data_IF_970794323877
#
_entry.id   IF_970794323877
#
_cell.length_a   1.000
_cell.length_b   1.000
_cell.length_c   1.000
_cell.angle_alpha   90.00
_cell.angle_beta   90.00
_cell.angle_gamma   90.00
#
_symmetry.space_group_name_H-M   'P 1'
#
loop_
_entity.id
_entity.type
_entity.pdbx_description
1 polymer ?
#
# COMPACT_ATOMS: atom_id res chain seq x y z
N UNK A 1 -4.44 -5.59 18.45
CA UNK A 1 -3.95 -6.68 18.88
C UNK A 1 -4.63 -7.93 19.16
N UNK A 2 -6.33 -7.51 19.52
CA UNK A 2 -7.14 -8.69 20.43
C UNK A 2 -7.72 -9.36 19.05
N UNK A 3 -7.23 -9.21 17.37
CA UNK A 3 -7.63 -10.14 16.78
C UNK A 3 -6.77 -11.26 16.54
N UNK A 4 -5.78 -11.01 16.68
CA UNK A 4 -4.09 -11.87 16.89
C UNK A 4 -4.39 -13.17 18.60
N UNK A 5 -4.79 -12.31 19.48
CA UNK A 5 -4.92 -13.01 20.91
C UNK A 5 -5.87 -13.78 20.69
N UNK A 6 -7.34 -13.35 19.62
CA UNK A 6 -8.46 -14.24 19.85
C UNK A 6 -8.40 -15.03 19.03
N UNK A 7 -6.94 -15.71 18.09
CA UNK A 7 -7.06 -16.52 17.37
C UNK A 7 -7.37 -16.75 16.13
N UNK A 8 -7.87 -15.35 15.49
CA UNK A 8 -8.69 -15.35 14.30
C UNK A 8 -7.61 -14.68 12.94
N UNK A 9 -6.41 -14.26 13.73
CA UNK A 9 -4.84 -14.54 12.79
C UNK A 9 -4.02 -15.14 13.52
N UNK A 10 -3.76 -16.16 11.86
CA UNK A 10 -2.56 -17.58 12.31
C UNK A 10 -1.48 -17.26 12.98
N UNK A 11 -1.41 -17.93 14.21
CA UNK A 11 -0.27 -17.56 15.11
C UNK A 11 1.30 -17.37 14.56
N UNK A 12 1.42 -18.16 13.02
CA UNK A 12 2.93 -17.96 12.63
C UNK A 12 2.93 -16.54 11.91
N UNK A 13 2.07 -15.34 11.89
CA UNK A 13 1.85 -14.27 11.15
C UNK A 13 2.65 -13.31 11.32
N UNK A 14 2.92 -13.09 12.65
CA UNK A 14 4.10 -12.45 13.45
C UNK A 14 5.47 -12.66 12.50
N UNK A 15 5.77 -13.64 11.80
CA UNK A 15 6.95 -14.07 11.34
C UNK A 15 6.61 -13.94 9.80
N UNK A 16 5.43 -13.84 8.92
CA UNK A 16 5.20 -13.15 7.92
C UNK A 16 6.20 -11.73 6.97
N UNK A 17 6.81 -12.32 5.72
CA UNK A 17 7.60 -11.46 5.45
C UNK A 17 6.15 -10.66 4.80
N UNK A 18 6.93 -9.45 3.52
CA UNK A 18 5.87 -8.93 2.37
C UNK A 18 4.72 -9.78 1.69
N UNK A 19 5.81 -10.58 1.45
CA UNK A 19 4.90 -11.56 0.29
C UNK A 19 4.36 -12.68 0.53
N UNK A 20 4.05 -12.63 2.41
CA UNK A 20 3.64 -14.06 2.48
C UNK A 20 2.03 -14.06 2.36
N UNK A 21 1.58 -12.64 2.74
CA UNK A 21 0.17 -12.36 2.54
C UNK A 21 -0.50 -13.17 1.66
N UNK A 22 -0.23 -12.91 0.29
CA UNK A 22 -0.09 -13.39 -1.20
C UNK A 22 -0.18 -15.57 -0.89
N UNK A 23 1.29 -15.39 -0.56
CA UNK A 23 0.93 -16.76 -0.50
C UNK A 23 0.22 -17.78 0.85
N UNK A 24 0.11 -17.18 1.86
CA UNK A 24 -1.05 -17.83 2.51
C UNK A 24 -2.29 -17.77 2.36
N UNK A 25 -2.89 -16.44 1.38
CA UNK A 25 -4.16 -16.29 0.84
C UNK A 25 -4.78 -17.34 -0.21
N UNK A 26 -3.47 -17.30 -1.50
CA UNK A 26 -3.81 -18.47 -2.76
C UNK A 26 -3.24 -19.78 -2.33
N UNK A 27 -2.82 -20.02 -0.86
CA UNK A 27 -2.64 -21.53 -0.67
C UNK A 27 -3.99 -21.76 0.38
N UNK A 28 -5.03 -20.84 0.45
CA UNK A 28 -6.36 -20.97 1.06
C UNK A 28 -5.78 -21.10 2.79
N UNK A 29 -4.68 -20.69 3.24
CA UNK A 29 -4.35 -20.50 4.71
C UNK A 29 -5.14 -19.46 5.38
N UNK A 30 -5.45 -18.12 4.78
CA UNK A 30 -6.60 -16.94 5.15
C UNK A 30 -7.71 -16.99 4.59
N UNK A 31 -8.90 -16.78 4.91
CA UNK A 31 -9.48 -16.57 4.54
C UNK A 31 -9.80 -14.99 3.76
N UNK A 32 -8.82 -14.20 4.71
CA UNK A 32 -8.80 -12.62 3.87
C UNK A 32 -7.19 -11.91 4.35
N UNK A 33 -6.97 -11.08 3.61
CA UNK A 33 -5.81 -10.56 3.80
C UNK A 33 -5.83 -8.26 3.31
N UNK A 34 -4.77 -8.07 3.68
CA UNK A 34 -4.90 -6.65 3.14
C UNK A 34 -3.46 -7.14 2.26
N UNK A 35 -3.98 -6.34 0.88
CA UNK A 35 -3.19 -5.96 -0.55
C UNK A 35 -3.09 -4.99 -0.50
N UNK A 36 -2.06 -4.56 -0.79
CA UNK A 36 -1.98 -3.13 -0.73
C UNK A 36 -1.89 -2.73 -2.45
N UNK A 37 -1.90 -3.91 -3.45
CA UNK A 37 -1.00 -3.44 -5.18
C UNK A 37 -1.62 -4.24 -5.84
N UNK A 38 -2.71 -5.12 -5.07
CA UNK A 38 -3.38 -6.06 -6.38
C UNK A 38 -2.55 -6.80 -6.69
N UNK A 39 -1.77 -7.90 -6.35
CA UNK A 39 -0.95 -8.59 -6.55
C UNK A 39 -2.03 -9.67 -6.26
N UNK A 40 -2.40 -10.20 -5.57
CA UNK A 40 -3.49 -11.43 -4.98
C UNK A 40 -4.10 -11.70 -6.38
N UNK A 41 -5.13 -10.88 -6.91
CA UNK A 41 -5.92 -10.90 -8.16
C UNK A 41 -4.75 -10.97 -9.55
N UNK A 42 -4.24 -10.16 -9.18
CA UNK A 42 -3.70 -9.91 -10.72
C UNK A 42 -2.87 -11.01 -11.01
N UNK A 43 -2.41 -11.41 -10.16
CA UNK A 43 -1.44 -13.19 -10.53
C UNK A 43 -2.47 -14.28 -11.08
N UNK A 44 -3.86 -14.22 -10.52
CA UNK A 44 -4.81 -15.03 -11.13
C UNK A 44 -5.87 -14.71 -12.30
N UNK A 45 -5.57 -13.47 -13.41
CA UNK A 45 -6.37 -12.89 -13.94
C UNK A 45 -6.49 -13.76 -15.29
N UNK A 46 -5.73 -15.03 -15.36
CA UNK A 46 -5.54 -15.94 -16.70
C UNK A 46 -6.37 -16.98 -16.32
N UNK A 47 -7.37 -17.49 -15.15
CA UNK A 47 -8.09 -18.49 -14.56
C UNK A 47 -8.87 -17.44 -14.10
N UNK A 48 -10.22 -17.22 -15.19
CA UNK A 48 -11.69 -16.69 -15.30
C UNK A 48 -12.24 -17.26 -14.30
N UNK A 49 -11.99 -18.57 -13.56
CA UNK A 49 -13.14 -19.22 -12.53
C UNK A 49 -12.82 -18.38 -11.29
N UNK A 50 -10.91 -18.65 -11.04
CA UNK A 50 -10.44 -18.08 -9.73
C UNK A 50 -10.68 -16.75 -9.34
N UNK A 51 -10.58 -15.68 -10.68
CA UNK A 51 -10.46 -14.79 -10.61
C UNK A 51 -11.66 -13.84 -10.74
N UNK A 52 -12.81 -14.30 -11.01
CA UNK A 52 -14.46 -14.14 -11.19
C UNK A 52 -15.10 -14.36 -10.08
N UNK A 53 -15.04 -15.86 -9.41
CA UNK A 53 -15.72 -16.21 -8.64
C UNK A 53 -15.29 -16.68 -7.56
N UNK A 54 -14.11 -17.26 -7.17
CA UNK A 54 -13.02 -17.53 -5.93
C UNK A 54 -12.68 -17.03 -5.02
N UNK A 55 -12.14 -15.34 -6.01
CA UNK A 55 -11.49 -14.48 -4.84
C UNK A 55 -12.13 -13.48 -5.00
N UNK A 56 -12.22 -12.12 -4.18
CA UNK A 56 -13.05 -10.96 -4.15
C UNK A 56 -11.82 -10.28 -3.26
N UNK A 57 -12.22 -8.47 -4.13
CA UNK A 57 -11.41 -7.33 -3.46
C UNK A 57 -12.73 -6.79 -3.01
N UNK A 58 -12.48 -6.31 -1.67
CA UNK A 58 -13.64 -5.32 -1.07
C UNK A 58 -13.38 -4.29 -0.42
N UNK A 59 -13.90 -3.46 -0.31
CA UNK A 59 -13.72 -2.10 0.73
C UNK A 59 -13.36 -2.42 2.32
N UNK A 60 -12.32 -1.36 2.52
CA UNK A 60 -12.35 -1.50 4.28
C UNK A 60 -13.74 -1.62 4.84
N UNK A 61 -13.84 -1.87 5.87
CA UNK A 61 -15.72 -1.16 6.70
C UNK A 61 -14.99 -0.14 7.32
N UNK A 62 -16.49 1.15 7.74
CA UNK A 62 -16.35 1.86 7.98
C UNK A 62 -15.49 2.33 9.73
N UNK A 63 -14.45 3.13 9.59
CA UNK A 63 -13.66 3.14 11.29
C UNK A 63 -14.57 3.14 12.54
N UNK A 64 -14.20 2.99 13.54
CA UNK A 64 -14.85 2.42 14.93
C UNK A 64 -15.93 3.64 14.86
N UNK A 65 -16.09 4.92 14.72
CA UNK A 65 -16.59 6.25 14.95
C UNK A 65 -17.82 6.14 13.90
N UNK A 66 -17.80 5.03 13.29
CA UNK A 66 -18.83 5.27 12.14
C UNK A 66 -18.66 6.35 10.36
N UNK A 67 -17.55 6.96 10.41
CA UNK A 67 -16.52 7.31 9.54
C UNK A 67 -16.05 6.72 8.15
N UNK A 68 -16.04 6.93 7.23
CA UNK A 68 -15.48 6.55 5.83
C UNK A 68 -14.28 6.30 6.34
N UNK A 69 -13.63 5.28 5.93
CA UNK A 69 -12.37 5.07 5.33
C UNK A 69 -11.28 5.84 4.90
N UNK A 70 -9.76 5.88 5.69
CA UNK A 70 -9.07 7.23 4.54
C UNK A 70 -7.86 5.70 4.27
N UNK A 71 -7.86 5.87 2.60
CA UNK A 71 -6.66 4.72 2.20
C UNK A 71 -5.61 5.28 1.55
N UNK A 72 -4.56 4.74 2.48
CA UNK A 72 -3.37 5.34 2.45
C UNK A 72 -2.46 4.61 0.73
N UNK A 73 -1.79 5.88 0.46
CA UNK A 73 -1.84 5.78 -1.09
C UNK A 73 -0.17 5.89 -1.35
N UNK A 74 0.66 5.37 -2.14
CA UNK A 74 2.24 5.69 -2.60
C UNK A 74 2.05 6.04 -3.86
N UNK A 75 3.14 7.04 -3.88
CA UNK A 75 2.56 7.65 -5.48
C UNK A 75 4.13 7.21 -6.08
N UNK A 76 4.15 6.96 -7.17
CA UNK A 76 5.87 6.53 -7.72
C UNK A 76 6.14 7.30 -8.43
N UNK A 77 7.31 7.92 -8.08
CA UNK A 77 7.77 9.32 -8.90
C UNK A 77 8.87 8.56 -9.43
N UNK A 78 9.13 9.02 -11.03
CA UNK A 78 10.16 8.90 -11.74
C UNK A 78 10.97 9.88 -11.42
N UNK A 79 12.57 10.02 -10.99
CA UNK A 79 13.84 10.70 -10.72
C UNK A 79 14.61 10.67 -12.27
N UNK A 80 15.67 11.98 -11.96
CA UNK A 80 16.48 12.08 -12.70
C UNK A 80 17.58 12.80 -11.99
N UNK A 81 18.77 11.60 -12.16
CA UNK A 81 19.55 12.32 -11.06
C UNK A 81 20.48 13.17 -11.80
N UNK A 82 20.74 14.52 -11.25
CA UNK A 82 22.06 15.26 -11.37
C UNK A 82 23.32 15.34 -12.26
N UNK A 83 23.47 13.64 -12.01
CA UNK A 83 24.74 12.98 -12.70
C UNK A 83 24.83 12.41 -13.82
N UNK A 84 23.46 12.35 -14.38
CA UNK A 84 23.31 11.80 -15.54
C UNK A 84 23.61 12.15 -16.78
N UNK A 85 24.50 11.29 -18.02
CA UNK A 85 25.21 11.37 -18.56
C UNK A 85 24.06 11.68 -19.81
N UNK A 86 23.48 11.85 -19.97
CA UNK A 86 22.07 12.08 -21.07
C UNK A 86 21.01 13.26 -19.99
N UNK A 87 21.03 14.01 -19.73
CA UNK A 87 19.73 14.65 -19.02
C UNK A 87 18.60 15.36 -19.76
N UNK A 88 19.32 15.69 -20.67
CA UNK A 88 18.00 16.27 -21.54
C UNK A 88 17.02 14.58 -22.20
N UNK A 89 17.86 14.05 -22.62
CA UNK A 89 17.36 12.65 -23.33
C UNK A 89 16.66 12.00 -22.16
N UNK A 90 16.73 12.10 -21.03
CA UNK A 90 16.43 11.31 -19.52
C UNK A 90 15.02 12.33 -19.72
N UNK A 91 14.82 13.47 -19.82
CA UNK A 91 13.79 14.69 -19.60
C UNK A 91 12.74 14.28 -21.13
N UNK A 92 13.64 14.19 -22.44
CA UNK A 92 12.75 14.43 -22.85
C UNK A 92 11.68 12.71 -23.06
N UNK A 93 12.54 11.95 -22.37
CA UNK A 93 11.54 10.38 -21.93
C UNK A 93 10.65 10.63 -21.42
N UNK A 94 10.77 11.34 -19.80
CA UNK A 94 9.59 11.16 -19.17
C UNK A 94 8.47 12.21 -19.69
N UNK A 95 8.71 13.04 -20.71
CA UNK A 95 8.01 14.18 -20.99
C UNK A 95 7.16 13.09 -21.93
N UNK A 96 7.92 12.28 -22.53
CA UNK A 96 7.21 10.87 -24.02
C UNK A 96 6.03 10.27 -22.85
N UNK A 97 7.01 10.12 -21.78
CA UNK A 97 6.15 8.85 -20.67
C UNK A 97 4.73 9.17 -20.53
N UNK A 98 5.08 10.50 -19.41
CA UNK A 98 3.96 10.78 -18.77
C UNK A 98 2.62 11.72 -19.97
N UNK A 99 3.02 11.36 -21.08
CA UNK A 99 1.58 11.80 -21.95
C UNK A 99 0.43 10.89 -21.81
N UNK A 100 -0.84 11.38 -21.62
CA UNK A 100 -1.90 10.47 -21.12
C UNK A 100 -1.86 9.19 -21.76
N UNK A 101 -1.55 9.47 -23.38
CA UNK A 101 -1.80 7.97 -24.06
C UNK A 101 -0.79 7.34 -23.75
N UNK A 102 0.45 7.72 -23.50
CA UNK A 102 1.33 6.79 -23.25
C UNK A 102 1.51 5.69 -21.56
N UNK A 103 1.11 6.87 -20.83
CA UNK A 103 1.06 6.21 -19.27
C UNK A 103 -0.39 5.65 -18.98
N UNK A 104 -2.01 6.00 -19.79
CA UNK A 104 -2.71 5.31 -19.62
C UNK A 104 -2.43 4.13 -20.10
N UNK A 105 -1.81 3.85 -21.53
CA UNK A 105 -1.65 2.57 -22.32
C UNK A 105 -0.61 1.83 -20.89
N UNK A 106 0.48 1.85 -20.78
CA UNK A 106 1.22 1.55 -19.82
C UNK A 106 0.92 1.40 -18.37
N UNK A 107 -0.59 2.03 -17.52
CA UNK A 107 -0.74 1.76 -16.57
C UNK A 107 -1.51 0.78 -16.56
N UNK A 108 -2.43 0.31 -18.00
CA UNK A 108 -3.45 -0.81 -17.87
C UNK A 108 -2.92 -1.76 -18.42
N UNK A 109 -1.68 -2.17 -19.25
CA UNK A 109 -0.66 -3.05 -19.17
C UNK A 109 -0.02 -3.33 -18.93
N UNK A 110 0.20 -3.15 -17.09
CA UNK A 110 0.30 -3.08 -15.80
C UNK A 110 -0.75 -4.03 -15.36
N UNK A 111 -2.14 -4.41 -15.84
CA UNK A 111 -3.14 -5.40 -15.27
C UNK A 111 -4.17 -4.92 -14.12
N UNK A 112 -4.12 -3.47 -13.75
CA UNK A 112 -4.93 -2.69 -12.60
C UNK A 112 -3.16 -3.29 -11.41
N UNK A 113 -2.04 -3.09 -11.37
CA UNK A 113 -1.37 -2.86 -10.57
C UNK A 113 -1.39 -1.86 -9.90
N UNK A 114 -1.06 -0.79 -10.91
CA UNK A 114 -1.26 0.69 -10.62
C UNK A 114 -2.18 1.67 -11.13
N UNK A 115 -3.04 2.40 -10.20
CA UNK A 115 -3.75 3.58 -10.83
C UNK A 115 -3.65 4.70 -11.37
N UNK A 116 -3.99 5.27 -12.37
CA UNK A 116 -3.13 6.50 -12.71
C UNK A 116 -3.71 7.47 -11.91
N UNK A 117 -2.44 8.64 -12.22
CA UNK A 117 -3.11 9.95 -11.01
C UNK A 117 -3.71 10.98 -11.64
N UNK A 118 -3.47 11.00 -13.05
CA UNK A 118 -4.64 11.79 -14.04
C UNK A 118 -5.82 11.71 -13.87
N UNK A 119 -6.75 12.25 -13.58
CA UNK A 119 -7.95 12.23 -13.71
C UNK A 119 -8.81 11.86 -14.84
N UNK A 120 -8.03 12.18 -15.66
CA UNK A 120 -8.53 12.43 -17.45
C UNK A 120 -8.37 10.77 -17.60
N UNK A 121 -7.93 10.29 -17.04
CA UNK A 121 -7.42 8.91 -17.08
C UNK A 121 -8.16 7.81 -16.40
N UNK A 122 -8.94 8.38 -15.51
CA UNK A 122 -10.18 7.39 -14.73
C UNK A 122 -11.39 7.02 -15.36
N UNK A 123 -11.66 8.09 -16.29
CA UNK A 123 -12.59 7.97 -17.50
C UNK A 123 -12.95 6.30 -18.38
N UNK A 124 -11.30 5.94 -18.12
CA UNK A 124 -11.43 4.79 -19.18
C UNK A 124 -12.20 3.58 -18.77
N UNK A 125 -12.82 3.02 -19.76
CA UNK A 125 -13.96 2.02 -19.14
C UNK A 125 -13.39 0.88 -18.21
N UNK A 126 -12.00 0.43 -18.55
CA UNK A 126 -11.27 -0.07 -17.64
C UNK A 126 -11.12 -0.57 -16.14
N UNK A 127 -11.17 1.18 -15.65
CA UNK A 127 -11.07 1.13 -14.45
C UNK A 127 -12.82 1.19 -13.55
N UNK A 128 -13.50 1.30 -14.69
CA UNK A 128 -15.23 1.29 -14.23
C UNK A 128 -16.09 -0.18 -14.22
N UNK A 129 -15.44 -1.30 -15.11
CA UNK A 129 -16.31 -2.49 -15.39
C UNK A 129 -16.71 -2.82 -14.37
N UNK A 130 -17.62 -2.79 -13.85
CA UNK A 130 -18.71 -3.47 -12.62
C UNK A 130 -18.63 -4.80 -12.41
N UNK A 131 -18.04 -5.92 -13.89
CA UNK A 131 -17.68 -6.95 -14.06
C UNK A 131 -16.82 -7.44 -13.43
N UNK A 132 -15.79 -6.77 -13.31
CA UNK A 132 -14.32 -7.09 -12.97
C UNK A 132 -14.75 -6.79 -11.09
N UNK A 133 -14.85 -7.82 -10.46
CA UNK A 133 -14.83 -7.36 -8.96
C UNK A 133 -13.39 -7.10 -7.90
N UNK A 134 -12.52 -6.58 -8.60
CA UNK A 134 -11.39 -6.32 -8.66
C UNK A 134 -10.75 -4.97 -8.81
N UNK A 135 -10.81 -4.35 -10.03
CA UNK A 135 -10.42 -3.67 -10.98
C UNK A 135 -11.14 -2.57 -10.20
N UNK A 136 -12.43 -2.73 -10.40
CA UNK A 136 -13.51 -1.42 -10.12
C UNK A 136 -13.41 -1.16 -8.87
N UNK A 137 -13.55 -1.98 -7.90
CA UNK A 137 -13.34 -1.81 -6.41
C UNK A 137 -12.04 -1.30 -6.30
N UNK A 138 -10.58 -1.12 -6.84
CA UNK A 138 -9.85 -0.89 -6.62
C UNK A 138 -9.85 1.00 -6.71
N UNK A 139 -10.24 1.08 -7.69
CA UNK A 139 -10.27 2.27 -8.50
C UNK A 139 -11.26 3.12 -7.59
N UNK A 140 -12.75 2.35 -6.54
CA UNK A 140 -13.47 3.12 -6.27
C UNK A 140 -12.97 4.01 -4.99
N UNK A 141 -11.56 3.34 -4.62
CA UNK A 141 -10.91 3.88 -3.18
C UNK A 141 -10.10 4.73 -3.65
N UNK A 142 -9.78 5.41 -4.83
CA UNK A 142 -9.09 6.73 -5.20
C UNK A 142 -10.17 7.80 -5.50
N UNK A 143 -11.43 7.07 -6.11
CA UNK A 143 -11.89 7.66 -6.75
C UNK A 143 -13.37 8.38 -5.55
N UNK A 144 -13.99 7.44 -4.83
CA UNK A 144 -14.96 7.98 -3.87
C UNK A 144 -14.58 7.90 -2.69
N UNK A 145 -13.51 7.50 -2.17
CA UNK A 145 -12.90 7.97 -1.03
C UNK A 145 -11.59 8.88 -0.70
N UNK A 146 -12.12 9.54 0.64
CA UNK A 146 -10.47 10.50 0.57
C UNK A 146 -9.35 9.39 0.93
N UNK A 147 -7.90 10.02 0.24
CA UNK A 147 -6.92 9.53 0.40
C UNK A 147 -5.75 10.21 1.34
N UNK A 148 -4.52 9.31 1.46
CA UNK A 148 -3.42 9.78 2.35
C UNK A 148 -2.04 9.40 2.16
N UNK A 149 -1.41 10.52 1.48
CA UNK A 149 -0.06 9.73 1.39
C UNK A 149 0.56 8.81 2.65
N UNK A 150 1.25 8.12 2.20
CA UNK A 150 2.28 7.08 3.34
C UNK A 150 3.00 8.71 4.14
N UNK A 151 3.50 8.31 5.70
CA UNK A 151 4.29 9.85 5.93
C UNK A 151 5.86 9.77 5.72
N UNK A 152 6.27 8.67 4.76
CA UNK A 152 7.06 8.77 4.39
C UNK A 152 7.54 9.20 3.00
N UNK A 153 6.68 9.50 2.44
CA UNK A 153 5.97 10.61 1.61
C UNK A 153 5.80 11.78 1.51
N UNK A 154 5.98 12.76 3.04
CA UNK A 154 5.68 13.62 3.57
C UNK A 154 7.03 14.18 3.97
N UNK A 155 7.62 13.22 4.84
CA UNK A 155 8.62 13.77 5.65
C UNK A 155 9.43 12.63 5.69
N UNK A 156 11.28 13.12 5.04
CA UNK A 156 12.38 11.51 5.01
C UNK A 156 12.42 11.32 6.63
N UNK A 157 12.39 11.96 7.55
CA UNK A 157 12.90 11.09 8.68
C UNK A 157 11.94 9.91 8.80
N UNK A 158 10.51 9.82 8.18
CA UNK A 158 9.50 8.46 8.35
C UNK A 158 10.30 7.39 7.46
N UNK A 159 11.06 7.79 6.60
CA UNK A 159 11.46 6.58 6.31
C UNK A 159 12.78 5.89 7.08
N UNK A 160 13.03 6.35 7.75
CA UNK A 160 14.13 5.91 9.10
C UNK A 160 12.88 5.30 10.30
N UNK A 161 11.88 5.47 10.00
CA UNK A 161 10.69 5.14 11.00
C UNK A 161 10.68 3.19 10.67
N UNK A 162 10.39 3.89 8.97
CA UNK A 162 10.16 2.50 8.07
C UNK A 162 11.34 1.38 8.64
N UNK A 163 12.18 2.00 8.13
CA UNK A 163 13.35 1.21 8.02
C UNK A 163 13.82 0.75 9.26
N UNK A 164 13.52 1.30 10.58
CA UNK A 164 13.85 0.92 11.76
C UNK A 164 12.71 -0.22 12.56
N UNK A 165 11.50 -0.35 11.52
CA UNK A 165 10.18 -0.95 12.03
C UNK A 165 10.00 -0.52 13.16
N UNK A 166 9.74 0.52 13.70
CA UNK A 166 9.23 1.28 15.22
C UNK A 166 8.09 0.30 15.68
N UNK A 167 6.85 0.00 14.38
CA UNK A 167 5.52 0.10 14.42
C UNK A 167 5.75 -1.48 14.77
N UNK A 168 6.21 -1.90 13.99
CA UNK A 168 6.46 -3.47 13.99
C UNK A 168 6.87 -3.77 15.30
N UNK A 169 7.97 -3.47 15.83
CA UNK A 169 8.79 -3.48 17.27
C UNK A 169 7.76 -3.31 18.43
N UNK A 170 7.08 -2.61 18.20
CA UNK A 170 5.67 -1.84 19.38
C UNK A 170 4.58 -2.80 19.13
N UNK A 171 4.52 -3.49 18.07
CA UNK A 171 3.02 -4.66 17.94
C UNK A 171 3.51 -6.15 18.64
N UNK A 172 5.07 -6.45 18.44
CA UNK A 172 5.79 -7.28 19.08
C UNK A 172 6.02 -6.86 20.82
N UNK A 173 5.88 -6.27 20.94
CA UNK A 173 5.87 -5.71 22.37
C UNK A 173 4.35 -6.26 23.27
N UNK A 174 3.90 -5.71 22.61
CA UNK A 174 2.49 -6.11 22.96
C UNK A 174 1.71 -7.45 23.14
N UNK A 175 2.70 -8.40 21.64
CA UNK A 175 1.89 -9.69 21.42
C UNK A 175 2.78 -10.37 22.03
N UNK A 176 4.38 -10.22 21.94
CA UNK A 176 4.65 -11.32 22.64
C UNK A 176 5.89 -11.18 23.92
N UNK A 177 6.16 -9.61 24.09
CA UNK A 177 6.46 -9.05 25.29
C UNK A 177 5.64 -9.29 26.96
N UNK A 178 4.22 -9.31 26.00
CA UNK A 178 3.14 -8.87 27.29
C UNK A 178 3.06 -7.51 27.99
N UNK A 179 3.61 -6.16 26.92
CA UNK A 179 3.38 -5.03 27.07
C UNK A 179 1.85 -4.46 26.86
N UNK A 180 1.33 -3.31 28.07
CA UNK A 180 0.13 -3.26 27.07
C UNK A 180 0.24 -2.00 26.11
N UNK A 181 -1.04 -2.33 25.54
CA UNK A 181 -0.79 -1.08 23.84
C UNK A 181 -0.34 -0.06 24.26
N UNK A 182 -0.74 0.75 25.35
CA UNK A 182 -0.31 1.84 25.77
C UNK A 182 1.05 2.17 25.86
N UNK A 183 1.99 1.31 26.46
CA UNK A 183 3.33 1.16 27.00
C UNK A 183 3.98 0.83 25.89
N UNK A 184 3.45 -0.25 24.78
CA UNK A 184 4.54 -0.58 23.38
C UNK A 184 4.38 1.19 22.56
N UNK A 185 3.18 1.58 22.82
CA UNK A 185 3.10 3.02 21.78
C UNK A 185 3.82 4.52 22.17
N UNK A 186 3.70 4.13 23.36
CA UNK A 186 4.67 5.25 24.19
C UNK A 186 6.27 5.04 23.81
N UNK A 187 6.50 3.69 24.11
CA UNK A 187 7.80 3.45 23.20
C UNK A 187 8.22 3.95 22.23
N UNK A 188 7.26 3.61 20.96
CA UNK A 188 7.35 3.86 19.80
C UNK A 188 7.43 5.40 19.30
N UNK A 189 6.53 5.99 20.53
CA UNK A 189 6.34 7.47 20.15
C UNK A 189 7.60 7.86 20.06
N UNK A 190 8.27 7.68 21.82
CA UNK A 190 9.60 8.02 21.73
C UNK A 190 10.81 7.86 21.23
N UNK A 191 10.94 6.79 20.52
CA UNK A 191 11.97 6.52 19.37
C UNK A 191 11.36 7.59 18.00
N UNK A 192 10.28 7.27 17.62
CA UNK A 192 10.05 8.46 16.51
C UNK A 192 10.43 9.94 17.14
N UNK A 193 10.20 10.67 18.09
CA UNK A 193 10.48 11.62 18.67
C UNK A 193 11.82 11.52 18.19
N UNK A 194 12.85 10.57 18.71
CA UNK A 194 14.65 10.72 18.72
C UNK A 194 15.10 10.65 17.06
N UNK A 195 14.30 9.63 16.21
CA UNK A 195 14.56 10.00 14.72
C UNK A 195 14.31 11.54 14.45
N UNK A 196 13.42 12.25 14.94
CA UNK A 196 13.00 13.60 14.10
C UNK A 196 13.41 14.61 14.55
N UNK A 197 14.16 14.22 15.94
CA UNK A 197 15.34 15.45 16.69
C UNK A 197 16.83 15.11 15.90
N UNK A 198 17.02 13.81 15.34
CA UNK A 198 18.09 13.65 14.75
C UNK A 198 18.34 14.46 13.43
N UNK A 199 17.31 14.28 12.56
CA UNK A 199 16.98 14.60 11.21
C UNK A 199 17.21 16.34 11.52
N UNK A 200 16.30 16.97 12.28
CA UNK A 200 16.43 18.31 12.52
C UNK A 200 18.05 19.19 12.40
N UNK A 201 18.79 17.98 13.58
CA UNK A 201 20.45 18.14 13.07
C UNK A 201 21.32 18.27 12.54
N UNK A 202 20.65 17.08 11.24
CA UNK A 202 21.53 16.82 9.77
C UNK A 202 21.18 17.80 8.95
N UNK A 203 20.09 18.22 8.95
CA UNK A 203 19.47 19.69 7.89
C UNK A 203 20.06 21.14 7.98
N UNK A 204 20.51 21.23 9.18
CA UNK A 204 21.65 22.28 9.74
C UNK A 204 23.03 22.42 9.40
#
# INVERSE_FOLDING_TARGET
>A
TSFYKNGYVPPNAVNWLNSDNNTNFLNRKTLMTINPTMSIPGSQQEDEEIYLNQIRTIKFPNNPNGAEPRYLVSVKKPLIFTSSAHPKLAKEFLSYLIQPENLGAYIKGSKGRYFPIMSQLWEDPFWHDTKDPHISVASQQFTQYQTHLFENSINPAYSQVDSENIWTKAMQKVLIDGLSPTEATDIAIKLIKEIFARWKTTEA
#
